data_IF_817559456614
#
_entry.id   IF_817559456614
#
_cell.length_a   1.000
_cell.length_b   1.000
_cell.length_c   1.000
_cell.angle_alpha   90.00
_cell.angle_beta   90.00
_cell.angle_gamma   90.00
#
_symmetry.space_group_name_H-M   'P 1'
#
loop_
_entity.id
_entity.type
_entity.pdbx_description
1 polymer ?
#
# COMPACT_ATOMS: atom_id res chain seq x y z
N UNK A 1 11.01 4.39 30.71
CA UNK A 1 10.77 5.96 29.49
C UNK A 1 9.52 5.83 29.43
N UNK A 2 8.47 7.17 29.11
CA UNK A 2 7.45 7.04 28.63
C UNK A 2 6.65 7.28 27.26
N UNK A 3 6.35 6.59 26.83
CA UNK A 3 5.91 6.29 25.31
C UNK A 3 4.46 6.37 25.21
N UNK A 4 4.65 6.98 23.76
CA UNK A 4 3.24 6.71 22.82
C UNK A 4 3.07 5.62 22.46
N UNK A 5 2.48 4.73 22.08
CA UNK A 5 1.83 4.14 21.29
C UNK A 5 0.63 3.87 20.42
N UNK A 6 0.38 3.77 19.35
CA UNK A 6 -0.03 3.79 18.18
C UNK A 6 0.10 2.78 17.45
N UNK A 7 -1.78 1.70 17.84
CA UNK A 7 -1.97 0.32 16.84
C UNK A 7 -2.85 1.04 15.85
N UNK A 8 -2.12 -0.02 14.34
CA UNK A 8 -2.58 0.34 13.59
C UNK A 8 -3.64 -1.03 12.75
N UNK A 9 -4.55 -0.76 13.06
CA UNK A 9 -5.70 -2.08 12.62
C UNK A 9 -6.37 -1.98 11.16
N UNK A 10 -6.55 -3.12 10.92
CA UNK A 10 -7.69 -3.01 9.20
C UNK A 10 -8.73 -4.27 10.30
N UNK A 11 -10.16 -3.74 10.51
CA UNK A 11 -10.82 -4.64 11.67
C UNK A 11 -10.25 -5.14 12.83
N UNK A 12 -10.09 -6.77 12.92
CA UNK A 12 -9.09 -6.94 13.92
C UNK A 12 -8.27 -7.65 13.53
N UNK A 13 -7.58 -7.42 12.28
CA UNK A 13 -6.14 -7.12 12.00
C UNK A 13 -5.41 -6.05 12.31
N UNK A 14 -4.36 -6.81 13.43
CA UNK A 14 -3.60 -5.71 13.25
C UNK A 14 -2.36 -5.77 11.67
N UNK A 15 -1.91 -4.32 11.36
CA UNK A 15 -1.10 -3.81 10.17
C UNK A 15 0.07 -3.57 11.09
N UNK A 16 0.26 -2.81 12.32
CA UNK A 16 1.61 -1.58 12.50
C UNK A 16 1.53 -1.38 13.65
N UNK A 17 2.53 -1.58 14.99
CA UNK A 17 2.46 -0.75 15.99
C UNK A 17 3.50 -0.05 15.92
N UNK A 18 3.16 1.72 16.16
CA UNK A 18 3.76 2.69 16.54
C UNK A 18 4.09 3.15 17.61
N UNK A 19 5.50 3.37 18.22
CA UNK A 19 5.87 3.66 19.34
C UNK A 19 6.70 4.83 19.32
N UNK A 20 6.84 6.14 19.65
CA UNK A 20 7.25 6.77 19.82
C UNK A 20 8.09 7.19 21.22
N UNK A 21 9.51 7.08 21.62
CA UNK A 21 9.43 7.46 22.87
C UNK A 21 9.63 9.17 23.20
N UNK A 22 8.71 9.12 24.53
CA UNK A 22 8.71 10.70 25.47
C UNK A 22 10.14 11.27 25.78
N UNK A 23 10.81 11.74 24.79
CA UNK A 23 12.38 12.41 25.74
C UNK A 23 12.20 13.13 26.37
N UNK A 24 12.27 13.20 27.72
CA UNK A 24 11.90 14.53 28.72
C UNK A 24 11.04 14.23 29.48
N UNK A 25 10.64 15.43 30.22
CA UNK A 25 9.66 15.36 31.56
C UNK A 25 8.55 16.51 31.40
N UNK A 26 8.51 17.07 30.58
CA UNK A 26 7.89 18.53 30.31
C UNK A 26 6.89 18.58 29.36
N UNK A 27 5.71 18.83 29.43
CA UNK A 27 5.01 19.43 28.73
C UNK A 27 5.71 19.16 26.95
N UNK A 28 6.42 20.18 26.89
CA UNK A 28 6.80 20.20 25.50
C UNK A 28 7.42 19.60 24.87
N UNK A 29 7.71 18.32 25.82
CA UNK A 29 8.54 17.00 24.75
C UNK A 29 7.33 16.29 24.60
N UNK A 30 6.18 15.98 25.89
CA UNK A 30 5.21 15.38 25.25
C UNK A 30 4.27 15.74 23.68
N UNK A 31 4.68 17.14 23.88
CA UNK A 31 4.00 17.75 22.38
C UNK A 31 5.02 17.45 21.09
N UNK A 32 5.69 17.56 21.36
CA UNK A 32 6.82 17.20 20.57
C UNK A 32 6.83 15.94 19.70
N UNK A 33 6.62 14.90 21.33
CA UNK A 33 6.61 13.84 20.48
C UNK A 33 5.21 13.62 20.55
N UNK A 34 4.22 13.70 20.53
CA UNK A 34 2.67 13.60 20.14
C UNK A 34 2.75 14.34 18.43
N UNK A 35 3.76 15.16 18.02
CA UNK A 35 3.90 15.84 17.04
C UNK A 35 4.28 15.12 15.97
N UNK A 36 5.67 14.03 15.45
CA UNK A 36 6.31 12.92 15.58
C UNK A 36 5.14 12.11 15.71
N UNK A 37 4.58 11.26 16.29
CA UNK A 37 3.31 10.24 16.20
C UNK A 37 2.62 10.36 15.10
N UNK A 38 2.38 11.82 15.01
CA UNK A 38 1.02 11.89 14.41
C UNK A 38 1.61 12.02 12.75
N UNK A 39 3.19 12.32 12.70
CA UNK A 39 3.67 12.25 10.91
C UNK A 39 3.81 10.85 11.21
N UNK A 40 4.37 10.34 11.48
CA UNK A 40 4.52 8.34 11.41
C UNK A 40 3.25 8.25 10.99
N UNK A 41 2.14 8.25 12.05
CA UNK A 41 1.06 7.63 11.79
C UNK A 41 0.06 8.13 10.18
N UNK A 42 0.45 9.46 9.95
CA UNK A 42 0.02 9.70 8.68
C UNK A 42 1.19 9.72 7.43
N UNK A 43 2.00 9.03 7.62
CA UNK A 43 2.67 8.51 6.53
C UNK A 43 2.54 6.98 6.69
N UNK A 44 2.54 6.32 7.34
CA UNK A 44 2.75 4.51 7.55
C UNK A 44 0.69 4.75 6.40
N UNK A 45 -0.46 5.52 7.33
CA UNK A 45 -1.34 5.13 6.75
C UNK A 45 -1.85 5.56 5.10
N UNK A 46 -1.30 6.52 4.59
CA UNK A 46 -1.01 6.86 3.33
C UNK A 46 -0.12 6.02 2.71
N UNK A 47 1.28 5.43 2.89
CA UNK A 47 1.67 4.03 2.11
C UNK A 47 0.76 3.30 2.09
N UNK A 48 -0.20 2.71 3.05
CA UNK A 48 -1.59 1.58 2.93
C UNK A 48 -2.19 2.30 1.74
N UNK A 49 -2.61 3.26 2.16
CA UNK A 49 -3.51 3.84 1.30
C UNK A 49 -3.57 3.56 -0.18
N UNK A 50 -1.63 4.15 -0.66
CA UNK A 50 -1.40 3.57 -1.93
C UNK A 50 -1.21 2.23 -2.42
N UNK A 51 -1.16 1.57 -1.63
CA UNK A 51 -0.40 0.47 -1.98
C UNK A 51 -2.10 -0.17 -2.18
N UNK A 52 -3.28 -0.29 -1.62
CA UNK A 52 -4.39 -0.76 -1.78
C UNK A 52 -4.58 0.11 -3.16
N UNK A 53 -4.84 1.46 -3.33
CA UNK A 53 -4.71 1.81 -4.69
C UNK A 53 -3.86 1.06 -5.61
N UNK A 54 -2.88 1.14 -5.89
CA UNK A 54 -1.85 0.26 -6.50
C UNK A 54 -2.40 -1.25 -6.57
N UNK A 55 -2.89 -1.66 -5.75
CA UNK A 55 -3.33 -3.18 -6.23
C UNK A 55 -4.79 -3.31 -6.58
N UNK A 56 -5.35 -1.98 -6.78
CA UNK A 56 -6.68 -2.42 -7.55
C UNK A 56 -6.68 -2.25 -8.84
N UNK A 57 -5.15 -1.26 -9.58
CA UNK A 57 -4.88 -1.34 -10.75
C UNK A 57 -4.71 -2.44 -11.49
N UNK A 58 -3.51 -2.66 -10.65
CA UNK A 58 -2.95 -4.02 -11.49
C UNK A 58 -4.00 -5.38 -11.31
N UNK A 59 -4.90 -5.38 -10.98
CA UNK A 59 -6.04 -6.45 -11.23
C UNK A 59 -6.77 -6.07 -12.36
N UNK A 60 -7.06 -5.06 -12.86
CA UNK A 60 -7.65 -4.70 -14.13
C UNK A 60 -7.07 -5.11 -15.96
N UNK A 61 -5.45 -5.17 -15.63
CA UNK A 61 -4.96 -5.19 -16.88
C UNK A 61 -4.65 -6.86 -16.90
N UNK A 62 -4.81 -7.70 -16.03
CA UNK A 62 -4.65 -8.92 -15.58
C UNK A 62 -5.85 -9.89 -16.78
N UNK A 63 -7.24 -9.06 -17.17
CA UNK A 63 -7.88 -10.31 -17.91
C UNK A 63 -8.19 -9.90 -19.59
N UNK A 64 -6.90 -9.19 -20.30
CA UNK A 64 -7.12 -9.12 -22.14
C UNK A 64 -6.33 -9.93 -22.65
N UNK A 65 -5.22 -10.25 -22.22
CA UNK A 65 -4.59 -11.64 -22.91
C UNK A 65 -4.70 -12.96 -23.04
N UNK A 66 -5.76 -13.04 -23.25
CA UNK A 66 -5.74 -14.96 -23.22
C UNK A 66 -6.99 -15.50 -24.46
N UNK A 67 -6.27 -15.22 -25.96
CA UNK A 67 -6.74 -16.13 -26.63
C UNK A 67 -6.68 -16.08 -28.05
N UNK A 68 -5.30 -15.66 -28.74
CA UNK A 68 -5.58 -16.54 -30.34
C UNK A 68 -4.20 -17.29 -30.59
N UNK A 69 -3.79 -17.90 -30.27
CA UNK A 69 -3.00 -19.08 -30.96
C UNK A 69 -3.44 -20.21 -31.55
N UNK A 70 -3.93 -20.25 -32.95
CA UNK A 70 -4.11 -21.48 -33.46
C UNK A 70 -3.98 -21.28 -34.97
N UNK A 71 -2.95 -21.49 -35.61
CA UNK A 71 -2.75 -22.23 -37.08
C UNK A 71 -2.54 -21.76 -38.28
N UNK A 72 -1.17 -21.39 -39.07
CA UNK A 72 -0.79 -22.23 -40.11
C UNK A 72 -1.51 -22.79 -41.12
N UNK A 73 -0.93 -21.97 -42.45
CA UNK A 73 -0.25 -23.04 -43.78
C UNK A 73 -1.25 -22.47 -45.14
N UNK A 74 -0.89 -22.44 -45.84
CA UNK A 74 -0.67 -22.54 -47.82
C UNK A 74 -1.70 -21.64 -48.67
N UNK A 75 -1.10 -21.01 -49.99
CA UNK A 75 -1.32 -20.76 -51.01
C UNK A 75 -2.43 -21.28 -51.77
N UNK A 76 -3.11 -20.83 -52.39
CA UNK A 76 -3.71 -20.89 -53.75
C UNK A 76 -3.67 -19.30 -54.64
N UNK A 77 -2.98 -19.63 -55.53
CA UNK A 77 -3.25 -19.11 -57.13
C UNK A 77 -4.29 -17.90 -56.84
N UNK A 78 -4.30 -16.83 -57.87
CA UNK A 78 -5.45 -16.68 -58.50
C UNK A 78 -5.35 -16.77 -59.73
N UNK A 79 -6.25 -17.31 -60.24
CA UNK A 79 -6.84 -17.63 -61.74
C UNK A 79 -7.72 -16.53 -62.65
N UNK A 80 -7.48 -16.34 -63.91
CA UNK A 80 -8.12 -15.34 -63.98
C UNK A 80 -8.80 -13.74 -64.05
#
# INVERSE_FOLDING_TARGET
MSAITIDIKKGEKALENLTVSIDGNSIGDLLASLKTAKNDSNAFLTTLVNQEKGMKNRKHEEIESSDDDTQKDTNKKPKT
#
